data_IF_055900551148
#
_entry.id   IF_055900551148
#
_cell.length_a   1.000
_cell.length_b   1.000
_cell.length_c   1.000
_cell.angle_alpha   90.00
_cell.angle_beta   90.00
_cell.angle_gamma   90.00
#
_symmetry.space_group_name_H-M   'P 1'
#
loop_
_entity.id
_entity.type
_entity.pdbx_description
1 polymer ?
#
# COMPACT_ATOMS: atom_id res chain seq x y z
N UNK A 1 64.08 -33.80 4.83
CA UNK A 1 63.00 -34.76 5.39
C UNK A 1 61.74 -34.10 6.11
N UNK A 2 60.82 -33.27 5.40
CA UNK A 2 59.70 -32.99 5.79
C UNK A 2 58.93 -33.88 7.05
N UNK A 3 58.94 -33.43 8.05
CA UNK A 3 57.33 -33.97 8.53
C UNK A 3 56.59 -32.92 8.94
N UNK A 4 55.41 -33.48 8.01
CA UNK A 4 54.18 -32.73 7.63
C UNK A 4 52.98 -33.04 9.31
N UNK A 5 52.96 -31.95 9.40
CA UNK A 5 51.66 -31.92 10.75
C UNK A 5 50.50 -31.84 10.37
N UNK A 6 49.26 -32.87 10.96
CA UNK A 6 48.14 -32.96 10.11
C UNK A 6 47.33 -31.58 10.48
N UNK A 7 46.13 -31.12 9.51
CA UNK A 7 45.55 -30.38 9.96
C UNK A 7 44.25 -30.26 11.26
N UNK A 8 44.46 -30.04 12.66
CA UNK A 8 42.91 -29.81 13.35
C UNK A 8 42.13 -28.87 12.76
N UNK A 9 40.83 -29.77 12.26
CA UNK A 9 39.49 -29.39 12.21
C UNK A 9 39.49 -28.02 13.16
N UNK A 10 39.59 -27.02 12.90
CA UNK A 10 39.18 -25.73 13.56
C UNK A 10 38.28 -25.21 12.73
N UNK A 11 36.58 -25.39 13.62
CA UNK A 11 35.82 -25.82 13.44
C UNK A 11 35.63 -24.36 13.80
N UNK A 12 35.26 -23.16 12.47
CA UNK A 12 35.02 -21.71 12.78
C UNK A 12 33.96 -21.64 12.98
N UNK A 13 33.41 -21.68 14.05
CA UNK A 13 32.30 -20.85 14.43
C UNK A 13 32.23 -19.42 15.05
N UNK A 14 32.82 -18.96 13.62
CA UNK A 14 32.65 -16.99 13.40
C UNK A 14 31.54 -16.86 13.47
N UNK A 15 30.62 -16.28 14.67
CA UNK A 15 29.61 -15.27 14.26
C UNK A 15 29.00 -15.31 13.18
N UNK A 16 27.27 -15.23 13.96
CA UNK A 16 25.90 -15.15 13.36
C UNK A 16 26.04 -14.11 13.02
N UNK A 17 26.29 -14.12 11.59
CA UNK A 17 25.61 -12.88 11.49
C UNK A 17 24.22 -12.81 11.94
N UNK A 18 24.27 -12.18 13.09
CA UNK A 18 23.45 -11.12 13.27
C UNK A 18 22.82 -10.26 12.80
N UNK A 19 21.59 -11.22 12.09
CA UNK A 19 20.38 -10.52 11.36
C UNK A 19 20.50 -8.92 11.76
N UNK A 20 20.66 -8.40 10.29
CA UNK A 20 20.70 -6.88 9.97
C UNK A 20 18.45 -7.02 9.88
N UNK A 21 17.90 -7.93 10.60
CA UNK A 21 16.39 -8.07 10.59
C UNK A 21 15.85 -7.37 11.88
N UNK A 22 16.74 -6.49 12.49
CA UNK A 22 16.24 -5.36 13.48
C UNK A 22 16.05 -3.95 13.00
N UNK A 23 15.94 -3.84 11.70
CA UNK A 23 15.55 -2.99 10.91
C UNK A 23 14.65 -2.97 9.45
N UNK A 24 13.65 -3.80 10.16
CA UNK A 24 12.41 -4.27 9.21
C UNK A 24 11.16 -3.70 10.32
N UNK A 25 11.25 -3.52 11.32
CA UNK A 25 10.10 -2.54 12.41
C UNK A 25 9.82 -1.09 11.67
N UNK A 26 10.04 -0.84 10.29
CA UNK A 26 9.60 0.40 9.54
C UNK A 26 7.95 0.17 9.55
N UNK A 27 7.58 0.57 10.52
CA UNK A 27 5.59 0.87 10.43
C UNK A 27 5.22 0.00 11.48
N UNK A 28 4.89 0.31 12.95
CA UNK A 28 3.93 -0.25 13.18
C UNK A 28 2.58 -0.82 12.46
N UNK A 29 2.14 -2.16 13.02
CA UNK A 29 1.07 -2.66 12.24
C UNK A 29 -0.07 -1.74 12.29
N UNK A 30 -0.59 -0.76 13.32
CA UNK A 30 -1.18 0.37 13.23
C UNK A 30 -1.60 1.29 11.81
N UNK A 31 0.30 1.91 11.97
CA UNK A 31 0.87 2.37 10.63
C UNK A 31 0.30 1.73 9.27
N UNK A 32 0.33 0.73 9.31
CA UNK A 32 0.22 -0.21 7.88
C UNK A 32 -1.30 -0.36 7.78
N UNK A 33 -2.22 -0.46 9.14
CA UNK A 33 -3.82 -0.76 8.89
C UNK A 33 -4.03 0.82 8.21
N UNK A 34 -3.50 2.27 8.86
CA UNK A 34 -4.14 3.42 8.05
C UNK A 34 -3.37 3.38 6.56
N UNK A 35 -2.35 3.02 6.85
CA UNK A 35 -2.04 3.27 4.98
C UNK A 35 -2.36 2.35 3.85
N UNK A 36 -3.32 1.13 4.77
CA UNK A 36 -3.75 -0.11 3.78
C UNK A 36 -5.30 0.84 3.36
N UNK A 37 -5.59 1.04 4.57
CA UNK A 37 -7.25 2.27 4.64
C UNK A 37 -7.18 3.46 3.83
N UNK A 38 -6.43 3.52 3.70
CA UNK A 38 -5.78 5.42 2.31
C UNK A 38 -5.76 4.14 1.20
N UNK A 39 -4.94 3.37 1.14
CA UNK A 39 -4.81 2.55 -0.37
C UNK A 39 -6.31 2.51 -0.81
N UNK A 40 -7.09 1.72 -0.12
CA UNK A 40 -8.33 1.11 -0.68
C UNK A 40 -9.08 2.25 -0.79
N UNK A 41 -9.11 3.27 0.08
CA UNK A 41 -10.10 4.73 -0.13
C UNK A 41 -9.47 5.23 -1.55
N UNK A 42 -8.38 5.43 -2.10
CA UNK A 42 -7.61 6.14 -3.46
C UNK A 42 -8.24 4.76 -4.70
N UNK A 43 -8.17 3.87 -4.36
CA UNK A 43 -8.29 2.48 -5.75
C UNK A 43 -10.12 2.54 -5.25
N UNK A 44 -10.67 2.42 -4.38
CA UNK A 44 -12.50 3.06 -4.91
C UNK A 44 -12.58 3.79 -5.19
N UNK A 45 -12.18 5.43 -4.69
CA UNK A 45 -12.60 6.58 -5.72
C UNK A 45 -12.47 6.43 -7.01
N UNK A 46 -10.93 6.11 -7.23
CA UNK A 46 -10.71 5.86 -8.83
C UNK A 46 -11.62 5.26 -9.23
N UNK A 47 -11.76 3.99 -8.69
CA UNK A 47 -12.51 2.90 -9.51
C UNK A 47 -14.07 3.09 -9.91
N UNK A 48 -14.56 4.18 -8.94
CA UNK A 48 -16.00 4.36 -9.00
C UNK A 48 -16.08 6.03 -10.58
N UNK A 49 -14.56 6.73 -9.79
CA UNK A 49 -15.19 8.19 -10.87
C UNK A 49 -14.24 7.85 -11.94
N UNK A 50 -13.65 6.39 -12.56
CA UNK A 50 -13.13 5.98 -13.66
C UNK A 50 -14.60 5.58 -14.33
N UNK A 51 -15.81 4.49 -13.92
CA UNK A 51 -16.56 3.76 -14.03
C UNK A 51 -18.05 5.10 -14.54
N UNK A 52 -17.65 5.91 -13.55
CA UNK A 52 -19.08 7.25 -13.90
C UNK A 52 -18.52 7.60 -14.96
N UNK A 53 -17.27 8.29 -15.04
CA UNK A 53 -16.80 9.78 -16.55
C UNK A 53 -17.02 8.43 -17.77
N UNK A 54 -16.54 7.40 -17.65
CA UNK A 54 -16.40 6.86 -19.28
C UNK A 54 -17.76 5.75 -19.63
N UNK A 55 -18.80 5.86 -18.21
CA UNK A 55 -19.81 4.69 -18.81
C UNK A 55 -20.33 5.47 -20.18
N UNK A 56 -20.84 4.61 -20.71
CA UNK A 56 -21.39 4.65 -22.18
C UNK A 56 -22.78 4.94 -21.92
N UNK A 57 -23.85 5.83 -22.57
CA UNK A 57 -24.74 5.80 -22.14
C UNK A 57 -25.87 4.43 -22.16
N UNK A 58 -26.02 3.89 -21.81
CA UNK A 58 -27.20 3.34 -21.60
C UNK A 58 -28.77 3.12 -22.36
N UNK A 59 -29.32 2.60 -23.75
CA UNK A 59 -30.13 2.41 -24.52
C UNK A 59 -31.29 1.84 -23.65
N UNK A 60 -32.18 1.98 -23.06
CA UNK A 60 -33.11 1.33 -22.46
C UNK A 60 -33.79 0.40 -23.69
N UNK A 61 -33.51 0.77 -25.26
CA UNK A 61 -34.15 0.02 -26.68
C UNK A 61 -33.82 0.73 -27.51
N UNK A 62 -33.74 -0.49 -28.66
CA UNK A 62 -33.15 0.25 -29.87
C UNK A 62 -34.04 1.34 -30.80
N UNK A 63 -35.12 1.47 -30.17
CA UNK A 63 -36.33 2.69 -30.60
C UNK A 63 -36.25 3.69 -29.95
N UNK A 64 -35.15 4.41 -28.67
CA UNK A 64 -35.39 5.38 -27.89
C UNK A 64 -34.61 6.47 -28.46
N UNK A 65 -35.06 7.83 -28.97
CA UNK A 65 -34.25 9.04 -29.88
C UNK A 65 -32.95 9.14 -29.09
N UNK A 66 -32.39 9.61 -30.00
CA UNK A 66 -30.69 10.16 -29.27
C UNK A 66 -31.58 11.49 -29.05
N UNK A 67 -31.33 12.44 -27.14
CA UNK A 67 -31.82 13.69 -27.08
C UNK A 67 -30.56 14.24 -28.19
N UNK A 68 -29.66 14.26 -28.50
CA UNK A 68 -28.61 14.48 -29.38
C UNK A 68 -28.71 14.56 -30.86
N UNK A 69 -29.49 13.70 -31.27
CA UNK A 69 -29.32 13.44 -32.78
C UNK A 69 -30.69 13.31 -32.98
N UNK A 70 -32.57 13.96 -33.02
CA UNK A 70 -33.45 14.29 -32.79
C UNK A 70 -34.04 13.97 -34.56
N UNK A 71 -33.11 13.19 -35.30
CA UNK A 71 -33.13 12.93 -36.82
C UNK A 71 -33.20 11.74 -37.41
N UNK A 72 -33.77 10.50 -36.87
CA UNK A 72 -33.24 9.13 -37.79
C UNK A 72 -34.44 9.10 -38.61
N UNK A 73 -34.26 9.73 -39.93
CA UNK A 73 -35.81 9.12 -40.88
C UNK A 73 -34.41 8.36 -41.91
N UNK A 74 -35.24 7.22 -41.92
CA UNK A 74 -34.80 5.64 -43.32
C UNK A 74 -35.53 6.22 -44.66
N UNK A 75 -34.82 6.18 -45.67
CA UNK A 75 -35.77 5.94 -46.95
C UNK A 75 -36.22 7.05 -47.53
N UNK A 76 -35.69 7.75 -48.69
CA UNK A 76 -36.01 8.23 -49.77
C UNK A 76 -37.24 9.50 -50.34
N UNK A 77 -37.21 9.55 -51.01
CA UNK A 77 -36.40 9.94 -52.70
C UNK A 77 -35.78 11.48 -52.89
N UNK A 78 -35.22 11.60 -53.81
CA UNK A 78 -34.72 13.09 -54.08
C UNK A 78 -35.63 14.04 -54.91
N UNK A 79 -35.33 15.09 -54.30
CA UNK A 79 -36.29 16.42 -55.21
C UNK A 79 -37.21 17.08 -54.32
N UNK A 80 -37.44 18.19 -53.99
CA UNK A 80 -38.53 19.41 -54.06
C UNK A 80 -38.28 20.35 -53.16
N UNK A 81 -38.72 21.66 -53.45
CA UNK A 81 -37.87 22.57 -53.55
C UNK A 81 -37.20 23.90 -52.65
N UNK A 82 -36.51 24.07 -53.44
CA UNK A 82 -35.96 25.87 -52.06
C UNK A 82 -37.33 26.49 -52.32
N UNK A 83 -38.54 27.24 -51.12
CA UNK A 83 -39.37 28.01 -51.17
C UNK A 83 -38.36 29.25 -51.02
N UNK A 84 -38.70 30.45 -51.55
CA UNK A 84 -38.27 31.70 -51.74
C UNK A 84 -37.61 32.55 -50.10
N UNK A 85 -36.32 32.52 -50.12
CA UNK A 85 -36.79 33.87 -48.54
C UNK A 85 -37.21 35.08 -47.96
N UNK A 86 -38.09 34.52 -46.79
CA UNK A 86 -38.89 35.54 -46.08
C UNK A 86 -38.01 36.79 -45.87
N UNK A 87 -38.62 38.03 -46.42
CA UNK A 87 -37.64 39.35 -46.01
C UNK A 87 -37.99 39.71 -44.82
N UNK A 88 -37.32 39.88 -44.13
CA UNK A 88 -37.30 40.58 -42.61
C UNK A 88 -37.18 39.42 -41.69
N UNK A 89 -36.03 38.45 -41.40
CA UNK A 89 -35.98 38.12 -40.02
C UNK A 89 -34.00 38.63 -39.99
N UNK A 90 -33.74 38.71 -38.76
CA UNK A 90 -32.32 39.46 -38.81
C UNK A 90 -31.49 38.53 -38.65
N UNK A 91 -29.85 38.90 -38.95
CA UNK A 91 -28.88 37.96 -38.84
C UNK A 91 -28.44 37.41 -37.49
N UNK A 92 -28.38 36.09 -38.06
CA UNK A 92 -27.59 35.03 -36.86
C UNK A 92 -27.11 35.45 -36.46
N UNK A 93 -27.11 35.78 -34.98
CA UNK A 93 -25.63 36.25 -33.88
C UNK A 93 -24.47 35.41 -33.89
N UNK A 94 -23.44 35.30 -33.69
CA UNK A 94 -22.47 34.41 -33.78
C UNK A 94 -22.75 33.37 -32.27
N UNK A 95 -22.90 32.18 -32.90
CA UNK A 95 -22.69 30.96 -31.81
C UNK A 95 -21.14 31.15 -31.02
N UNK A 96 -21.38 30.91 -29.76
CA UNK A 96 -20.00 30.92 -28.76
C UNK A 96 -19.25 29.69 -29.83
N UNK A 97 -17.99 29.79 -28.92
CA UNK A 97 -16.98 29.14 -29.70
C UNK A 97 -17.23 27.71 -29.04
N UNK A 98 -17.57 26.61 -29.32
CA UNK A 98 -17.70 25.05 -28.95
C UNK A 98 -16.17 25.31 -28.17
N UNK A 99 -16.44 24.46 -27.11
CA UNK A 99 -15.10 24.08 -26.11
C UNK A 99 -14.47 22.87 -27.39
N UNK A 100 -13.12 22.59 -26.50
CA UNK A 100 -12.54 21.99 -27.81
C UNK A 100 -13.10 20.27 -27.75
N UNK A 101 -13.08 19.94 -29.00
CA UNK A 101 -13.61 18.77 -28.88
C UNK A 101 -12.66 17.89 -27.94
N UNK A 102 -13.00 16.24 -27.32
CA UNK A 102 -12.22 15.72 -26.21
C UNK A 102 -11.68 15.04 -27.48
N UNK A 103 -10.48 14.87 -27.18
CA UNK A 103 -9.55 14.40 -27.81
C UNK A 103 -10.06 12.49 -27.86
N UNK A 104 -10.14 12.42 -29.68
CA UNK A 104 -10.22 10.45 -29.41
C UNK A 104 -8.70 10.18 -28.38
N UNK A 105 -9.56 9.59 -26.89
CA UNK A 105 -8.83 8.63 -26.11
C UNK A 105 -8.67 7.56 -26.56
N UNK A 106 -7.77 6.93 -26.89
CA UNK A 106 -7.41 5.41 -27.00
C UNK A 106 -8.59 4.99 -26.18
N UNK A 107 -9.50 4.41 -26.93
CA UNK A 107 -10.17 3.27 -26.28
C UNK A 107 -9.95 2.68 -25.48
N UNK A 108 -9.32 2.72 -23.65
CA UNK A 108 -9.17 2.07 -23.20
C UNK A 108 -10.23 0.75 -23.00
N UNK A 109 -10.05 0.06 -22.72
CA UNK A 109 -11.02 -1.48 -22.80
C UNK A 109 -11.66 -1.17 -21.51
N UNK A 110 -12.60 -0.35 -21.17
CA UNK A 110 -13.40 -0.18 -20.16
C UNK A 110 -14.21 -1.14 -20.15
N UNK A 111 -14.16 -2.46 -20.47
CA UNK A 111 -14.37 -3.61 -19.96
C UNK A 111 -13.01 -4.17 -18.77
N UNK A 112 -11.82 -3.98 -19.31
CA UNK A 112 -11.15 -4.79 -18.65
C UNK A 112 -10.28 -3.77 -17.49
N UNK A 113 -10.34 -2.60 -17.47
CA UNK A 113 -9.85 -1.72 -16.58
C UNK A 113 -10.11 -1.70 -15.47
N UNK A 114 -11.92 -1.97 -14.98
CA UNK A 114 -12.58 -1.72 -13.92
C UNK A 114 -12.33 -3.56 -13.30
N UNK A 115 -12.02 -4.17 -14.46
CA UNK A 115 -11.55 -5.59 -13.33
C UNK A 115 -10.52 -5.53 -12.34
N UNK A 116 -9.42 -5.17 -13.30
CA UNK A 116 -8.33 -4.76 -12.60
C UNK A 116 -7.99 -3.89 -11.12
N UNK A 117 -9.41 -3.11 -11.34
CA UNK A 117 -9.29 -2.50 -9.83
C UNK A 117 -9.80 -2.84 -8.99
N UNK A 118 -10.98 -3.48 -9.74
CA UNK A 118 -11.78 -4.24 -8.46
C UNK A 118 -11.42 -5.18 -7.32
N UNK A 119 -10.24 -6.03 -9.26
CA UNK A 119 -8.96 -7.08 -8.15
C UNK A 119 -8.36 -6.67 -7.56
N UNK A 120 -7.51 -5.45 -7.60
CA UNK A 120 -6.99 -4.22 -6.54
C UNK A 120 -7.20 -4.07 -5.56
N UNK A 121 -8.94 -3.54 -5.56
CA UNK A 121 -9.29 -3.39 -3.89
C UNK A 121 -9.95 -5.06 -3.35
N UNK A 122 -9.70 -5.95 -4.04
CA UNK A 122 -9.85 -7.49 -3.59
C UNK A 122 -8.79 -7.55 -2.70
N UNK A 123 -7.80 -7.59 -3.46
CA UNK A 123 -6.54 -7.78 -2.70
C UNK A 123 -6.32 -7.11 -1.52
N UNK A 124 -6.45 -5.87 -1.91
CA UNK A 124 -6.39 -4.34 -0.57
C UNK A 124 -7.10 -4.69 0.62
N UNK A 125 -7.91 -5.53 0.45
CA UNK A 125 -9.13 -6.18 1.66
C UNK A 125 -8.66 -7.15 2.09
N UNK A 126 -7.79 -8.47 1.43
CA UNK A 126 -7.15 -8.80 1.94
C UNK A 126 -5.88 -8.60 2.68
N UNK A 127 -5.08 -8.03 2.41
CA UNK A 127 -4.23 -7.43 3.20
C UNK A 127 -4.46 -6.54 4.21
N UNK A 128 -5.60 -5.61 4.25
CA UNK A 128 -6.37 -5.77 5.38
C UNK A 128 -6.76 -5.93 6.61
N UNK A 129 -7.34 -7.38 6.45
CA UNK A 129 -7.40 -8.62 6.93
C UNK A 129 -6.42 -9.15 7.88
N UNK A 130 -5.44 -9.39 6.84
CA UNK A 130 -4.12 -9.82 7.40
C UNK A 130 -3.71 -8.77 8.30
N UNK A 131 -3.64 -7.82 8.35
CA UNK A 131 -2.93 -7.16 8.85
C UNK A 131 -3.61 -6.72 10.53
N UNK A 132 -5.33 -6.74 10.26
CA UNK A 132 -6.51 -6.95 11.87
C UNK A 132 -6.20 -7.96 12.71
N UNK A 133 -5.84 -9.45 11.44
CA UNK A 133 -5.67 -10.66 12.10
C UNK A 133 -3.94 -10.60 12.98
N UNK A 134 -2.94 -9.84 12.81
CA UNK A 134 -1.88 -9.85 13.16
C UNK A 134 -2.09 -8.58 14.35
N UNK A 135 -3.29 -7.94 14.45
CA UNK A 135 -2.50 -7.32 15.63
C UNK A 135 -2.98 -8.00 16.43
N UNK A 136 -2.01 -7.78 18.05
CA UNK A 136 -1.92 -8.00 19.54
C UNK A 136 -3.25 -7.92 20.31
N UNK A 137 -4.28 -8.85 19.97
CA UNK A 137 -5.32 -8.64 20.33
C UNK A 137 -5.15 -9.61 21.97
N UNK A 138 -4.78 -8.23 22.86
CA UNK A 138 -5.17 -8.96 24.71
C UNK A 138 -5.47 -8.07 25.42
N UNK A 139 -6.34 -8.20 26.27
CA UNK A 139 -7.10 -7.13 27.17
C UNK A 139 -6.33 -6.33 27.64
N UNK A 140 -6.81 -5.48 28.40
CA UNK A 140 -5.50 -4.04 28.76
C UNK A 140 -4.66 -4.79 30.27
N UNK A 141 -5.65 -5.34 30.74
CA UNK A 141 -5.52 -5.88 32.25
C UNK A 141 -4.24 -7.34 32.05
N UNK A 142 -4.54 -7.97 30.67
CA UNK A 142 -3.17 -9.00 30.33
C UNK A 142 -1.66 -8.21 30.03
N UNK A 143 -1.77 -7.18 28.80
CA UNK A 143 -1.35 -6.22 29.01
C UNK A 143 -0.24 -6.17 29.88
N UNK A 144 -1.46 -5.31 31.01
CA UNK A 144 -0.30 -4.96 32.36
C UNK A 144 0.19 -5.47 32.97
N UNK A 145 -0.58 -6.70 33.31
CA UNK A 145 0.16 -7.73 33.82
C UNK A 145 1.52 -8.37 33.43
N UNK A 146 1.40 -8.64 31.78
CA UNK A 146 2.15 -9.11 31.23
C UNK A 146 3.38 -8.17 31.40
N UNK A 147 3.46 -6.66 31.16
CA UNK A 147 4.28 -5.55 31.39
C UNK A 147 4.68 -5.62 32.90
N UNK A 148 4.34 -5.75 33.68
CA UNK A 148 4.79 -5.87 35.29
C UNK A 148 5.47 -7.52 35.48
N UNK A 149 5.67 -8.53 35.03
CA UNK A 149 5.79 -9.39 35.01
C UNK A 149 7.23 -9.08 34.40
N UNK A 150 7.36 -8.67 33.12
CA UNK A 150 8.93 -8.14 32.46
C UNK A 150 9.32 -7.43 33.25
N UNK A 151 8.66 -6.69 33.68
CA UNK A 151 9.33 -5.79 34.63
C UNK A 151 10.02 -5.91 35.85
N UNK A 152 9.16 -6.65 36.30
CA UNK A 152 10.18 -7.51 37.61
C UNK A 152 11.05 -8.53 37.21
N UNK A 153 10.85 -9.13 36.19
CA UNK A 153 12.27 -10.13 35.18
C UNK A 153 13.49 -9.37 34.68
N UNK A 154 13.32 -7.70 34.43
CA UNK A 154 14.14 -7.37 34.05
C UNK A 154 15.14 -6.41 35.17
N UNK A 155 14.05 -6.43 36.44
CA UNK A 155 14.60 -6.19 37.81
C UNK A 155 15.95 -6.89 38.13
N UNK A 156 15.13 -8.42 38.21
CA UNK A 156 16.32 -9.55 38.34
C UNK A 156 17.54 -9.77 37.59
N UNK A 157 17.00 -9.44 36.30
CA UNK A 157 18.35 -10.10 35.07
C UNK A 157 19.04 -8.77 35.75
N UNK A 158 18.74 -7.35 36.15
CA UNK A 158 19.72 -6.52 36.12
C UNK A 158 20.37 -6.56 37.48
N UNK A 159 19.97 -7.24 38.53
CA UNK A 159 20.23 -7.03 40.07
C UNK A 159 21.90 -8.57 39.78
N UNK A 160 21.09 -9.83 38.90
CA UNK A 160 22.49 -10.95 38.71
C UNK A 160 23.49 -9.70 37.62
N UNK A 161 22.83 -9.69 36.54
CA UNK A 161 24.25 -8.84 36.20
C UNK A 161 25.06 -7.97 37.05
N UNK A 162 24.74 -7.23 37.76
CA UNK A 162 25.18 -6.25 38.80
C UNK A 162 26.47 -7.15 39.63
N UNK A 163 26.07 -8.03 40.30
CA UNK A 163 26.57 -8.97 40.95
C UNK A 163 28.21 -9.32 39.79
N UNK A 164 27.40 -10.36 38.69
CA UNK A 164 28.68 -10.24 37.67
C UNK A 164 29.79 -9.38 37.39
N UNK A 165 29.20 -8.34 37.44
CA UNK A 165 30.50 -7.29 37.09
C UNK A 165 31.05 -6.93 38.39
N UNK A 166 30.29 -6.70 39.61
CA UNK A 166 31.10 -6.87 41.07
C UNK A 166 31.99 -7.98 41.11
N UNK A 167 31.28 -9.31 40.57
CA UNK A 167 32.51 -10.05 40.89
C UNK A 167 33.55 -10.25 39.98
N UNK A 168 33.39 -10.02 38.90
CA UNK A 168 34.65 -9.32 38.16
C UNK A 168 35.42 -8.94 37.86
N UNK A 169 34.91 -7.56 39.01
CA UNK A 169 35.56 -6.36 39.30
C UNK A 169 36.77 -6.86 40.69
N UNK A 170 36.20 -7.50 41.30
CA UNK A 170 36.74 -8.29 42.31
C UNK A 170 38.03 -9.15 42.09
N UNK A 171 37.52 -9.93 41.14
CA UNK A 171 38.54 -10.98 40.00
C UNK A 171 39.83 -9.50 39.33
N UNK A 172 39.37 -8.80 39.11
CA UNK A 172 40.55 -7.95 38.57
C UNK A 172 41.57 -7.40 39.56
N UNK A 173 40.53 -7.04 40.31
CA UNK A 173 41.63 -5.97 42.03
C UNK A 173 42.63 -7.16 42.54
N UNK A 174 42.12 -8.15 42.24
CA UNK A 174 42.62 -9.75 43.10
C UNK A 174 44.21 -9.67 42.09
N UNK A 175 43.83 -10.35 40.60
CA UNK A 175 44.82 -10.09 39.65
C UNK A 175 45.56 -9.26 40.03
N UNK A 176 45.39 -7.99 39.43
CA UNK A 176 46.55 -6.79 39.82
C UNK A 176 47.15 -6.61 40.93
N UNK A 177 46.63 -6.84 42.55
CA UNK A 177 47.36 -6.83 43.00
C UNK A 177 48.59 -8.25 43.31
N UNK A 178 48.04 -9.46 42.88
CA UNK A 178 48.97 -10.51 42.82
C UNK A 178 50.14 -9.89 41.75
N UNK A 179 50.07 -9.17 40.94
CA UNK A 179 51.38 -9.29 39.86
C UNK A 179 52.25 -8.16 40.56
N UNK A 180 51.18 -7.05 40.81
CA UNK A 180 52.11 -6.24 41.72
C UNK A 180 52.95 -6.49 42.66
N UNK A 181 52.86 -7.50 42.92
CA UNK A 181 53.82 -8.11 44.40
C UNK A 181 55.20 -9.05 43.67
N UNK A 182 54.62 -9.49 42.50
CA UNK A 182 55.78 -10.53 41.67
C UNK A 182 56.71 -9.39 41.01
N UNK A 183 57.00 -8.58 40.67
CA UNK A 183 57.92 -7.69 40.58
C UNK A 183 58.53 -6.52 41.52
#
# INVERSE_FOLDING_TARGET
PELVRPPESRKKQRGGRRSEEEEGSAMDIISQLQEQLNEMAMVAVNTFGTLQRDAPPVRLSNSYPDPLNPNPNPEGPASQPQAPPAPGAPAAAPLPPQPPQARPQPALDLAEQPKAMSHALVLAAKKFDALVAALPLSSEEDQLKRIQELQAENEVVGLELQKQLEAAGNIFEFRTSYHGIAD
#
